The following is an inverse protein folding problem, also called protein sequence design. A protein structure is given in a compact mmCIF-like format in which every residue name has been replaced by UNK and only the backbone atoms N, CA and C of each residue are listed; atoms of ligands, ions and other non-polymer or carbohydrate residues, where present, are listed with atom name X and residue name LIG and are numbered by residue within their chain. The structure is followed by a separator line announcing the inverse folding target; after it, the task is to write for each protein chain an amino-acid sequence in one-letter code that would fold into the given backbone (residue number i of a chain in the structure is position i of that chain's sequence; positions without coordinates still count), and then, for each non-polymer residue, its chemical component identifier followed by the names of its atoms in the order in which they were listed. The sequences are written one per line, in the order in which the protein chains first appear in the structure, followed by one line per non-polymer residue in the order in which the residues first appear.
data_IF_458000552353
#
_entry.id   IF_458000552353
#
_cell.length_a   1.000
_cell.length_b   1.000
_cell.length_c   1.000
_cell.angle_alpha   90.00
_cell.angle_beta   90.00
_cell.angle_gamma   90.00
#
_symmetry.space_group_name_H-M   'P 1'
#
loop_
_entity.id
_entity.type
_entity.pdbx_description
1 polymer ?
#
# COMPACT_ATOMS: atom_id res chain seq x y z
N UNK A 1 16.33 -37.94 -0.38
CA UNK A 1 15.09 -37.17 0.13
C UNK A 1 14.83 -36.34 0.89
N UNK A 2 14.98 -35.00 0.83
CA UNK A 2 15.76 -33.54 1.76
C UNK A 2 14.57 -33.02 1.39
N UNK A 3 13.72 -33.01 2.47
CA UNK A 3 12.90 -31.80 2.88
C UNK A 3 13.13 -30.85 2.78
N UNK A 4 13.51 -29.73 1.74
CA UNK A 4 13.24 -28.04 1.54
C UNK A 4 11.95 -27.82 2.04
N UNK A 5 12.35 -26.99 3.05
CA UNK A 5 11.03 -26.11 4.22
C UNK A 5 10.28 -24.97 3.66
N UNK A 6 9.53 -25.55 3.16
CA UNK A 6 8.36 -24.21 2.09
C UNK A 6 8.64 -23.06 3.05
N UNK A 7 8.88 -22.23 1.81
CA UNK A 7 8.82 -20.46 2.94
C UNK A 7 7.14 -20.09 3.56
N UNK A 8 7.29 -19.68 5.15
CA UNK A 8 6.15 -19.74 5.90
C UNK A 8 5.69 -18.33 5.50
N UNK A 9 4.39 -18.27 5.27
CA UNK A 9 4.26 -16.61 4.69
C UNK A 9 3.44 -16.38 6.03
N UNK A 10 4.73 -15.33 6.73
CA UNK A 10 3.89 -14.84 8.14
C UNK A 10 2.72 -13.25 7.90
N UNK A 11 1.64 -14.30 8.42
CA UNK A 11 0.69 -13.43 8.14
C UNK A 11 0.46 -11.97 9.83
N UNK A 12 0.54 -11.02 8.93
CA UNK A 12 0.12 -10.03 10.25
C UNK A 12 -1.13 -9.14 9.85
N UNK A 13 -1.81 -9.17 10.64
CA UNK A 13 -3.20 -8.66 10.56
C UNK A 13 -3.95 -7.95 8.84
N UNK A 14 -3.91 -9.59 8.46
CA UNK A 14 -4.60 -9.30 7.06
C UNK A 14 -4.16 -9.54 5.81
N UNK A 15 -2.86 -8.84 5.83
CA UNK A 15 -2.24 -8.37 4.84
C UNK A 15 -0.93 -9.02 4.45
N UNK A 16 -0.78 -9.58 2.77
CA UNK A 16 0.34 -10.86 2.33
C UNK A 16 1.33 -10.05 2.49
N UNK A 17 2.08 -9.83 3.59
CA UNK A 17 3.55 -8.89 3.54
C UNK A 17 4.59 -10.18 3.11
N UNK A 18 5.41 -10.17 1.88
CA UNK A 18 6.09 -10.74 1.09
C UNK A 18 6.98 -10.78 1.86
N UNK A 19 7.66 -12.15 2.35
CA UNK A 19 8.77 -12.43 2.70
C UNK A 19 9.79 -12.22 1.84
N UNK A 20 11.00 -12.11 2.43
CA UNK A 20 12.04 -11.25 1.86
C UNK A 20 12.80 -12.05 0.36
N UNK A 21 12.85 -11.56 -0.63
CA UNK A 21 13.30 -11.68 -1.61
C UNK A 21 14.57 -12.71 -2.36
N UNK A 22 15.51 -12.13 -1.27
CA UNK A 22 16.40 -12.68 -2.09
C UNK A 22 17.32 -13.06 -0.95
N UNK A 23 17.05 -14.62 -0.74
CA UNK A 23 18.08 -15.83 -0.12
C UNK A 23 19.35 -16.35 -0.99
N UNK A 24 20.22 -15.24 -1.68
CA UNK A 24 21.12 -15.65 -2.68
C UNK A 24 21.94 -14.60 -1.77
N UNK A 25 23.39 -14.91 -1.98
CA UNK A 25 24.86 -14.86 -1.65
C UNK A 25 25.20 -13.25 -2.32
N UNK A 26 25.33 -12.45 -1.17
CA UNK A 26 25.87 -11.14 -0.98
C UNK A 26 26.04 -10.42 0.22
N UNK A 27 26.86 -10.22 0.70
CA UNK A 27 27.37 -9.83 2.29
C UNK A 27 27.29 -8.57 2.22
N UNK A 28 27.16 -7.66 1.14
CA UNK A 28 27.65 -5.99 0.89
C UNK A 28 26.31 -5.99 0.06
N UNK A 29 25.52 -6.31 -0.61
CA UNK A 29 23.94 -5.99 -1.16
C UNK A 29 23.48 -6.16 -0.01
N UNK A 30 23.22 -7.29 0.61
CA UNK A 30 21.67 -7.46 1.74
C UNK A 30 22.41 -6.64 3.12
N UNK A 31 23.20 -5.42 2.48
CA UNK A 31 23.41 -4.93 3.63
C UNK A 31 22.50 -3.10 3.35
N UNK A 32 22.94 -2.70 2.06
CA UNK A 32 22.22 -2.02 1.74
C UNK A 32 21.06 -1.75 0.71
N UNK A 33 20.54 -3.06 0.62
CA UNK A 33 19.09 -4.06 0.45
C UNK A 33 18.33 -3.78 1.64
N UNK A 34 18.78 -4.50 2.91
CA UNK A 34 18.02 -4.48 4.59
C UNK A 34 17.77 -3.03 4.63
N UNK A 35 19.03 -1.73 4.19
CA UNK A 35 18.59 -0.36 4.70
C UNK A 35 17.40 -0.01 3.86
N UNK A 36 17.61 -0.12 2.57
CA UNK A 36 16.41 0.57 1.36
C UNK A 36 14.69 0.27 1.79
N UNK A 37 14.76 -1.27 2.06
CA UNK A 37 13.80 -2.20 2.27
C UNK A 37 13.26 -1.52 3.95
N UNK A 38 14.02 -0.81 4.92
CA UNK A 38 13.72 -0.68 6.21
C UNK A 38 13.23 0.81 5.46
N UNK A 39 13.68 1.82 5.32
CA UNK A 39 13.34 3.02 4.57
C UNK A 39 12.01 2.91 3.73
N UNK A 40 11.46 1.78 3.13
CA UNK A 40 10.25 1.66 2.28
C UNK A 40 9.29 1.12 3.53
N UNK A 41 9.47 0.52 4.42
CA UNK A 41 9.00 -0.03 5.31
C UNK A 41 8.56 1.35 6.51
N UNK A 42 9.37 2.36 6.54
CA UNK A 42 8.79 3.37 6.92
C UNK A 42 7.80 3.91 6.39
N UNK A 43 8.08 4.10 5.37
CA UNK A 43 7.24 5.36 4.65
C UNK A 43 5.82 4.47 4.28
N UNK A 44 6.01 3.31 4.08
CA UNK A 44 4.80 2.74 4.25
C UNK A 44 3.67 2.25 5.01
N UNK A 45 4.38 3.23 6.02
CA UNK A 45 3.05 3.24 7.52
C UNK A 45 2.11 4.24 7.27
N UNK A 46 2.68 5.17 6.70
CA UNK A 46 2.44 6.46 6.57
C UNK A 46 1.29 6.39 5.95
N UNK A 47 1.23 5.77 4.75
CA UNK A 47 0.00 5.47 3.69
C UNK A 47 -0.73 4.12 4.38
N UNK A 48 -0.19 3.67 5.11
CA UNK A 48 -1.37 2.63 6.11
C UNK A 48 -2.65 3.41 6.96
N UNK A 49 -1.72 4.78 7.33
CA UNK A 49 -2.41 5.19 8.31
C UNK A 49 -3.42 6.01 7.56
N UNK A 50 -2.80 6.73 6.41
CA UNK A 50 -3.55 7.50 5.58
C UNK A 50 -5.13 6.54 4.93
N UNK A 51 -4.48 5.49 4.56
CA UNK A 51 -5.80 4.82 3.97
C UNK A 51 -6.78 4.18 4.96
N UNK A 52 -6.20 4.02 6.39
CA UNK A 52 -7.34 3.56 7.50
C UNK A 52 -8.06 4.81 7.66
N UNK A 53 -7.60 6.33 7.67
CA UNK A 53 -8.87 7.58 8.03
C UNK A 53 -9.82 7.32 6.75
N UNK A 54 -9.40 7.74 5.08
CA UNK A 54 -9.76 7.55 4.60
C UNK A 54 -11.25 6.13 4.24
N UNK A 55 -10.66 4.95 4.41
CA UNK A 55 -11.97 3.89 4.93
C UNK A 55 -12.80 4.15 6.40
N UNK A 56 -12.40 4.80 7.00
CA UNK A 56 -13.47 5.09 7.91
C UNK A 56 -14.81 5.35 7.21
N UNK A 57 -14.66 6.98 6.17
CA UNK A 57 -15.50 7.41 5.37
C UNK A 57 -15.80 6.91 4.36
N UNK A 58 -15.34 6.21 3.79
CA UNK A 58 -15.31 5.30 2.31
C UNK A 58 -15.60 3.81 2.47
N UNK A 59 -16.91 3.87 2.72
CA UNK A 59 -17.34 2.00 2.65
C UNK A 59 -17.31 1.59 1.01
N UNK A 60 -16.59 0.36 1.47
CA UNK A 60 -16.80 -0.80 0.24
C UNK A 60 -16.57 -0.15 -1.02
N UNK A 61 -15.69 0.75 -1.34
CA UNK A 61 -14.92 1.37 -2.27
C UNK A 61 -13.30 1.34 -2.15
N UNK A 62 -12.48 0.10 -1.45
CA UNK A 62 -11.46 0.35 -1.36
C UNK A 62 -10.80 0.58 -2.71
N UNK A 63 -10.84 -0.18 -3.66
CA UNK A 63 -10.35 -0.41 -4.95
C UNK A 63 -10.12 1.35 -5.95
N UNK A 64 -11.22 1.82 -5.27
CA UNK A 64 -11.55 3.20 -5.85
C UNK A 64 -10.55 4.09 -5.50
N UNK A 65 -9.95 4.01 -3.69
CA UNK A 65 -9.46 4.53 -3.14
C UNK A 65 -7.97 4.38 -3.24
N UNK A 66 -8.07 2.83 -3.85
CA UNK A 66 -6.33 2.99 -4.08
C UNK A 66 -5.58 3.34 -5.40
N UNK A 67 -6.88 3.45 -5.95
CA UNK A 67 -6.07 4.07 -7.49
C UNK A 67 -6.35 5.55 -7.54
N UNK A 68 -7.07 6.22 -6.91
CA UNK A 68 -7.13 7.25 -6.78
C UNK A 68 -5.40 7.54 -6.25
N UNK A 69 -5.14 7.51 -5.40
CA UNK A 69 -3.95 6.97 -4.08
C UNK A 69 -2.60 7.06 -5.08
N UNK A 70 -2.78 5.78 -6.27
CA UNK A 70 -1.53 5.43 -6.94
C UNK A 70 -1.55 6.76 -7.94
N UNK A 71 -2.31 7.01 -8.41
CA UNK A 71 -2.65 8.35 -9.46
C UNK A 71 -1.69 9.64 -8.72
N UNK A 72 -2.25 9.99 -7.69
CA UNK A 72 -1.60 10.89 -6.95
C UNK A 72 -0.25 10.66 -6.99
N UNK A 73 -0.08 9.76 -6.40
CA UNK A 73 1.99 9.06 -6.13
C UNK A 73 2.50 9.05 -7.18
N UNK A 74 1.89 8.86 -8.60
CA UNK A 74 2.98 8.60 -9.62
C UNK A 74 2.58 9.90 -10.49
N UNK A 75 1.97 10.90 -10.09
CA UNK A 75 1.64 12.21 -10.69
C UNK A 75 0.94 12.12 -12.30
N UNK A 76 -0.18 11.26 -11.83
CA UNK A 76 -0.80 11.07 -12.89
C UNK A 76 -2.32 11.53 -12.78
N UNK A 77 -3.47 11.07 -13.89
CA UNK A 77 -4.57 11.95 -13.52
C UNK A 77 -5.69 11.12 -13.58
N UNK A 78 -6.95 11.45 -13.29
CA UNK A 78 -8.06 10.38 -12.99
C UNK A 78 -9.23 11.09 -13.24
N UNK A 79 -9.77 10.60 -14.25
CA UNK A 79 -11.02 10.63 -14.60
C UNK A 79 -12.24 10.00 -13.92
N UNK A 80 -13.03 10.25 -12.83
CA UNK A 80 -14.22 10.05 -12.09
C UNK A 80 -15.60 9.75 -12.59
N UNK A 81 -15.68 8.30 -13.92
CA UNK A 81 -16.99 8.63 -14.30
C UNK A 81 -17.92 7.53 -13.95
N UNK A 82 -19.07 7.76 -14.56
CA UNK A 82 -20.13 6.79 -13.34
C UNK A 82 -21.43 7.60 -13.24
N UNK A 83 -22.21 7.03 -12.62
CA UNK A 83 -23.87 7.12 -12.19
C UNK A 83 -23.72 8.14 -11.43
N UNK A 84 -25.05 9.01 -10.90
CA UNK A 84 -24.75 9.92 -9.89
C UNK A 84 -24.96 9.47 -8.28
N UNK A 85 -24.40 9.91 -7.51
CA UNK A 85 -24.42 8.83 -5.91
C UNK A 85 -23.60 7.98 -5.48
N UNK A 86 -22.77 8.20 -6.11
CA UNK A 86 -21.32 7.12 -6.19
C UNK A 86 -20.20 7.46 -5.27
N UNK A 87 -20.58 8.66 -4.67
CA UNK A 87 -19.86 8.92 -3.62
C UNK A 87 -18.78 9.38 -4.32
N UNK A 88 -18.58 10.02 -5.52
CA UNK A 88 -17.37 10.41 -6.42
C UNK A 88 -16.76 11.90 -5.77
N UNK A 89 -17.98 12.65 -5.12
CA UNK A 89 -17.30 14.00 -4.82
C UNK A 89 -17.15 13.82 -3.29
N UNK A 90 -17.65 12.68 -2.74
CA UNK A 90 -17.19 12.40 -0.72
C UNK A 90 -15.57 11.78 -0.92
N UNK A 91 -15.64 11.48 -2.16
CA UNK A 91 -13.89 10.57 -2.11
C UNK A 91 -13.06 11.42 -2.70
N UNK A 92 -13.38 12.67 -3.61
CA UNK A 92 -12.18 13.85 -3.60
C UNK A 92 -11.72 14.23 -2.45
N UNK A 93 -12.96 14.62 -1.63
CA UNK A 93 -13.06 15.73 -0.58
C UNK A 93 -12.33 15.04 0.53
N UNK A 94 -12.68 13.49 0.88
CA UNK A 94 -11.73 12.48 1.76
C UNK A 94 -10.74 12.64 1.28
N UNK A 95 -10.32 12.21 -0.33
CA UNK A 95 -8.63 12.24 -0.50
C UNK A 95 -8.01 13.50 -0.11
N UNK A 96 -8.67 14.81 -0.18
CA UNK A 96 -8.29 15.62 -0.47
C UNK A 96 -7.39 16.11 1.29
N UNK A 97 -8.77 15.66 1.97
CA UNK A 97 -8.56 16.03 3.41
C UNK A 97 -7.82 15.32 3.81
N UNK A 98 -7.63 14.13 3.61
CA UNK A 98 -6.51 13.43 4.38
C UNK A 98 -4.44 13.62 4.22
N UNK A 99 -5.14 13.57 2.69
CA UNK A 99 -3.61 14.45 2.03
C UNK A 99 -2.71 15.50 2.98
N UNK A 100 -3.73 16.36 3.05
CA UNK A 100 -3.92 17.81 3.84
C UNK A 100 -3.32 17.98 5.37
N UNK A 101 -4.02 16.75 5.87
CA UNK A 101 -3.92 16.43 7.73
C UNK A 101 -2.50 16.43 8.11
#
# INVERSE_FOLDING_TARGET
MTITPTPEVTRTNGYAVAAPVFAGSDGIQAATVRELNARVRQEASYLQDLLAEINKVMVGQEMLVERVLIALLADGHVLLEGVPGLAKTLLIKTVAQAVNA
#
